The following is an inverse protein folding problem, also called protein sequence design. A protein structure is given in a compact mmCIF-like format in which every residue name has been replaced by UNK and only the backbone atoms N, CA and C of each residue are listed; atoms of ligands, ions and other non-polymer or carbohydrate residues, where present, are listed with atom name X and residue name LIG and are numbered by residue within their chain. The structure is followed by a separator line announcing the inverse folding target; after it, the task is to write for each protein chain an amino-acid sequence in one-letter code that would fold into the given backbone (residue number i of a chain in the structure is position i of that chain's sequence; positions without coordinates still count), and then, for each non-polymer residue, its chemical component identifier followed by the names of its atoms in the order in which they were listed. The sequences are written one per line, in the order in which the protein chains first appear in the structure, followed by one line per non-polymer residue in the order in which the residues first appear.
data_IF_572748337816
#
_entry.id   IF_572748337816
#
_cell.length_a   1.000
_cell.length_b   1.000
_cell.length_c   1.000
_cell.angle_alpha   90.00
_cell.angle_beta   90.00
_cell.angle_gamma   90.00
#
_symmetry.space_group_name_H-M   'P 1'
#
loop_
_entity.id
_entity.type
_entity.pdbx_description
1 polymer ?
#
# COMPACT_ATOMS: atom_id res chain seq x y z
N UNK A 1 -43.10 33.80 5.33
CA UNK A 1 -42.94 32.68 5.54
C UNK A 1 -42.09 31.67 4.76
N UNK A 2 -41.87 31.66 3.74
CA UNK A 2 -41.17 31.03 2.68
C UNK A 2 -39.54 31.95 2.11
N UNK A 3 -39.63 33.01 2.19
CA UNK A 3 -38.68 34.23 2.22
C UNK A 3 -37.56 34.08 3.57
N UNK A 4 -37.48 33.65 4.37
CA UNK A 4 -36.80 32.98 5.90
C UNK A 4 -36.34 31.74 5.60
N UNK A 5 -37.13 30.63 5.42
CA UNK A 5 -36.71 29.70 4.82
C UNK A 5 -36.08 29.25 4.15
N UNK A 6 -36.10 29.74 3.15
CA UNK A 6 -35.17 29.55 1.94
C UNK A 6 -33.79 30.16 2.48
N UNK A 7 -33.69 31.65 2.91
CA UNK A 7 -32.49 31.81 3.50
C UNK A 7 -31.73 31.23 4.55
N UNK A 8 -32.88 30.55 5.41
CA UNK A 8 -32.00 29.41 6.23
C UNK A 8 -31.57 28.37 5.84
N UNK A 9 -32.64 27.98 5.10
CA UNK A 9 -31.89 26.69 3.79
C UNK A 9 -30.51 27.23 3.46
N UNK A 10 -30.32 27.77 2.73
CA UNK A 10 -28.98 28.32 2.19
C UNK A 10 -27.67 28.78 3.10
N UNK A 11 -28.43 28.85 3.93
CA UNK A 11 -27.08 29.35 4.66
C UNK A 11 -26.80 27.56 5.80
N UNK A 12 -27.55 26.58 6.43
CA UNK A 12 -27.45 25.55 6.31
C UNK A 12 -26.88 24.81 5.41
N UNK A 13 -26.91 24.86 3.70
CA UNK A 13 -26.42 24.07 3.07
C UNK A 13 -24.54 24.71 3.18
N UNK A 14 -24.59 25.80 3.61
CA UNK A 14 -22.88 26.37 3.15
C UNK A 14 -22.33 26.08 4.13
N UNK A 15 -23.34 25.46 5.53
CA UNK A 15 -22.35 25.51 7.18
C UNK A 15 -22.19 23.82 6.33
N UNK A 16 -23.01 23.18 6.11
CA UNK A 16 -22.75 21.99 5.51
C UNK A 16 -21.71 21.49 4.78
N UNK A 17 -21.21 22.44 3.60
CA UNK A 17 -20.20 23.09 2.76
C UNK A 17 -19.10 22.54 3.11
N UNK A 18 -19.42 23.63 4.35
CA UNK A 18 -17.58 23.84 4.97
C UNK A 18 -17.07 22.75 5.76
N UNK A 19 -18.43 21.96 6.64
CA UNK A 19 -18.21 20.82 7.70
C UNK A 19 -17.87 20.46 6.61
N UNK A 20 -18.32 19.81 5.25
CA UNK A 20 -17.40 18.87 4.87
C UNK A 20 -15.94 19.07 4.34
N UNK A 21 -15.88 19.92 3.87
CA UNK A 21 -14.58 20.87 3.50
C UNK A 21 -13.12 20.05 4.22
N UNK A 22 -13.70 20.71 5.51
CA UNK A 22 -12.74 20.53 7.02
C UNK A 22 -12.77 19.02 7.58
N UNK A 23 -14.01 18.22 6.94
CA UNK A 23 -14.01 16.95 7.13
C UNK A 23 -12.95 15.93 6.31
N UNK A 24 -13.34 16.57 4.70
CA UNK A 24 -12.08 15.62 3.64
C UNK A 24 -10.82 16.11 3.81
N UNK A 25 -10.70 17.10 4.35
CA UNK A 25 -9.03 18.35 4.23
C UNK A 25 -8.44 16.74 5.26
N UNK A 26 -9.03 17.17 6.45
CA UNK A 26 -8.59 15.78 7.78
C UNK A 26 -8.09 14.46 7.03
N UNK A 27 -9.35 13.82 6.69
CA UNK A 27 -9.21 12.69 5.97
C UNK A 27 -7.90 12.08 4.20
N UNK A 28 -7.78 13.83 4.01
CA UNK A 28 -6.73 13.44 2.27
C UNK A 28 -5.59 13.74 3.32
N UNK A 29 -5.17 14.68 4.71
CA UNK A 29 -3.99 14.46 5.12
C UNK A 29 -3.59 13.11 5.71
N UNK A 30 -4.29 12.71 6.57
CA UNK A 30 -4.41 11.55 7.23
C UNK A 30 -4.17 10.13 6.04
N UNK A 31 -4.58 10.28 4.49
CA UNK A 31 -4.95 9.35 3.58
C UNK A 31 -3.50 10.09 2.90
N UNK A 32 -3.27 10.57 2.79
CA UNK A 32 -1.61 10.97 2.32
C UNK A 32 -0.31 10.15 2.85
N UNK A 33 -0.12 10.58 4.44
CA UNK A 33 0.17 10.08 4.92
C UNK A 33 0.19 8.52 4.86
N UNK A 34 -0.80 7.82 5.09
CA UNK A 34 -0.61 5.97 5.08
C UNK A 34 -0.02 5.95 3.64
N UNK A 35 -0.56 6.46 2.70
CA UNK A 35 0.26 6.47 0.79
C UNK A 35 1.64 6.37 1.39
N UNK A 36 2.22 7.47 2.28
CA UNK A 36 3.66 7.40 2.01
C UNK A 36 4.55 6.52 2.79
N UNK A 37 3.95 5.88 3.88
CA UNK A 37 4.47 5.43 4.54
C UNK A 37 4.23 3.29 4.07
N UNK A 38 2.86 3.35 3.45
CA UNK A 38 2.88 2.10 2.73
C UNK A 38 4.15 2.17 1.61
N UNK A 39 4.51 2.84 0.93
CA UNK A 39 5.59 3.33 -0.62
C UNK A 39 6.47 2.99 -0.17
N UNK A 40 6.78 3.46 1.21
CA UNK A 40 8.31 3.39 2.05
C UNK A 40 8.43 1.92 2.35
N UNK A 41 7.34 1.18 2.69
CA UNK A 41 6.93 -0.37 2.83
C UNK A 41 7.32 -1.22 1.49
N UNK A 42 7.00 -0.88 0.59
CA UNK A 42 6.97 -1.56 -0.47
C UNK A 42 8.51 -1.55 -1.11
N UNK A 43 8.60 -0.38 -1.00
CA UNK A 43 10.24 -0.12 -1.51
C UNK A 43 11.65 -0.74 -0.77
N UNK A 44 11.00 -1.37 0.63
CA UNK A 44 11.55 -2.17 1.49
C UNK A 44 11.67 -3.79 1.22
N UNK A 45 10.49 -3.89 1.10
CA UNK A 45 9.74 -5.05 0.93
C UNK A 45 10.65 -5.64 -0.99
N UNK A 46 10.21 -4.63 -1.56
CA UNK A 46 11.27 -4.86 -2.93
C UNK A 46 12.77 -4.94 -2.95
N UNK A 47 13.38 -4.17 -2.25
CA UNK A 47 14.84 -4.49 -1.76
C UNK A 47 15.21 -5.52 -1.19
N UNK A 48 14.17 -6.40 -0.53
CA UNK A 48 14.72 -7.02 0.26
C UNK A 48 14.84 -8.91 -0.40
N UNK A 49 13.32 -8.24 -1.50
CA UNK A 49 12.97 -9.36 -2.07
C UNK A 49 14.22 -10.00 -3.09
N UNK A 50 15.02 -8.55 -4.11
CA UNK A 50 15.84 -8.50 -4.93
C UNK A 50 17.70 -9.37 -4.16
N UNK A 51 17.43 -8.47 -2.72
CA UNK A 51 18.22 -9.80 -1.94
C UNK A 51 18.43 -10.93 -1.53
N UNK A 52 16.73 -11.45 -1.33
CA UNK A 52 16.39 -12.48 -1.58
C UNK A 52 16.44 -13.38 -2.70
N UNK A 53 16.60 -12.92 -4.14
CA UNK A 53 16.67 -13.28 -5.19
C UNK A 53 17.87 -14.08 -5.37
N UNK A 54 18.77 -12.84 -5.40
CA UNK A 54 20.17 -12.73 -5.43
C UNK A 54 20.92 -13.95 -4.53
N UNK A 55 20.22 -14.41 -3.58
CA UNK A 55 20.94 -15.08 -2.41
C UNK A 55 20.87 -16.90 -2.90
N UNK A 56 19.62 -16.21 -3.29
CA UNK A 56 18.78 -17.85 -3.83
C UNK A 56 19.58 -18.61 -5.12
N UNK A 57 19.90 -17.47 -5.84
CA UNK A 57 20.48 -17.72 -7.00
C UNK A 57 21.99 -18.21 -6.95
N UNK A 58 22.41 -17.17 -6.18
CA UNK A 58 24.25 -17.89 -5.27
C UNK A 58 23.94 -19.43 -4.88
N UNK A 59 23.15 -20.01 -3.76
CA UNK A 59 22.68 -20.71 -3.28
C UNK A 59 22.14 -22.05 -4.55
N UNK A 60 21.46 -21.49 -5.61
CA UNK A 60 21.95 -22.89 -6.93
C UNK A 60 22.65 -22.76 -7.45
N UNK A 61 23.50 -21.97 -7.26
CA UNK A 61 24.87 -22.37 -8.36
C UNK A 61 25.62 -23.18 -7.48
N UNK A 62 26.11 -22.89 -6.11
CA UNK A 62 26.83 -23.32 -5.26
C UNK A 62 26.23 -24.88 -5.44
N UNK A 63 25.22 -24.92 -4.53
CA UNK A 63 23.98 -26.41 -5.26
C UNK A 63 24.95 -27.00 -6.20
N UNK A 64 24.56 -26.33 -7.32
CA UNK A 64 24.89 -26.89 -8.86
C UNK A 64 26.31 -27.89 -8.73
N UNK A 65 27.16 -26.83 -8.43
CA UNK A 65 28.65 -26.83 -8.71
C UNK A 65 28.70 -28.42 -7.74
N UNK A 66 28.54 -28.51 -6.55
CA UNK A 66 28.69 -29.47 -5.46
C UNK A 66 27.84 -30.84 -5.57
N UNK A 67 27.21 -30.51 -6.61
CA UNK A 67 26.61 -31.66 -7.16
C UNK A 67 27.42 -32.32 -8.15
N UNK A 68 27.62 -31.28 -8.95
CA UNK A 68 28.86 -31.86 -10.17
C UNK A 68 29.99 -32.15 -9.56
N UNK A 69 30.62 -31.73 -8.82
CA UNK A 69 31.93 -32.43 -8.07
C UNK A 69 31.58 -33.81 -7.34
N UNK A 70 30.26 -34.15 -6.83
CA UNK A 70 29.67 -34.89 -6.06
C UNK A 70 29.88 -36.16 -6.83
N UNK A 71 29.40 -36.18 -8.26
CA UNK A 71 29.10 -36.56 -9.24
C UNK A 71 30.50 -37.38 -9.86
N UNK A 72 31.64 -36.53 -10.18
CA UNK A 72 32.74 -36.48 -10.84
C UNK A 72 33.79 -37.76 -9.79
N UNK A 73 33.24 -37.08 -8.05
CA UNK A 73 34.34 -37.76 -7.34
C UNK A 73 33.66 -38.98 -7.28
N UNK A 74 32.31 -39.55 -7.37
CA UNK A 74 31.98 -40.68 -6.90
C UNK A 74 32.10 -41.74 -8.70
N UNK A 75 32.10 -41.04 -10.04
CA UNK A 75 32.70 -41.82 -11.11
C UNK A 75 34.06 -42.04 -11.08
N UNK A 76 34.98 -41.42 -10.37
CA UNK A 76 36.33 -41.75 -10.22
C UNK A 76 36.64 -42.73 -8.85
N UNK A 77 36.93 -44.42 -9.86
CA UNK A 77 37.30 -45.29 -9.03
C UNK A 77 38.43 -45.09 -7.75
N UNK A 78 39.56 -44.51 -8.50
CA UNK A 78 40.54 -43.95 -7.27
C UNK A 78 39.75 -43.41 -5.91
N UNK A 79 39.17 -42.48 -6.24
CA UNK A 79 38.53 -41.76 -5.53
C UNK A 79 37.24 -41.95 -4.32
N UNK A 80 36.99 -43.29 -4.74
CA UNK A 80 35.78 -44.39 -4.29
C UNK A 80 36.40 -45.60 -3.51
N UNK A 81 37.84 -45.56 -3.88
CA UNK A 81 38.30 -47.12 -3.04
C UNK A 81 39.39 -46.19 -2.38
N UNK A 82 39.91 -44.74 -1.89
CA UNK A 82 40.20 -43.89 -1.04
C UNK A 82 39.34 -43.34 -0.07
N UNK A 83 38.09 -43.51 -0.11
CA UNK A 83 37.26 -43.03 0.15
C UNK A 83 36.64 -44.38 1.54
N UNK A 84 36.79 -45.24 1.32
CA UNK A 84 36.35 -46.60 1.55
C UNK A 84 37.20 -46.85 2.05
N UNK A 85 38.68 -46.90 2.02
CA UNK A 85 39.88 -47.36 2.91
C UNK A 85 40.16 -46.40 4.04
N UNK A 86 40.19 -45.34 3.57
CA UNK A 86 40.62 -44.17 4.79
C UNK A 86 39.47 -43.61 5.69
N UNK A 87 38.43 -43.37 5.24
CA UNK A 87 37.57 -43.19 5.77
C UNK A 87 35.61 -43.75 5.65
N UNK A 88 36.13 -45.33 5.53
CA UNK A 88 35.20 -46.15 6.03
C UNK A 88 33.38 -45.87 4.95
N UNK A 89 33.85 -44.60 3.67
CA UNK A 89 32.87 -44.56 2.79
C UNK A 89 31.74 -43.45 3.36
N UNK A 90 32.09 -42.34 4.41
CA UNK A 90 31.61 -41.41 5.04
C UNK A 90 31.95 -40.20 4.28
N UNK A 91 32.57 -40.08 3.48
CA UNK A 91 33.04 -38.80 2.78
C UNK A 91 31.60 -38.94 1.66
N UNK A 92 31.52 -39.86 0.93
CA UNK A 92 30.36 -39.89 -0.22
C UNK A 92 28.77 -39.87 0.55
N UNK A 93 28.94 -40.17 2.34
CA UNK A 93 27.43 -40.17 2.85
C UNK A 93 27.11 -38.55 3.26
N UNK A 94 28.28 -37.98 3.35
CA UNK A 94 28.27 -36.56 4.01
C UNK A 94 27.81 -35.66 3.12
N UNK A 95 28.75 -35.85 1.84
CA UNK A 95 28.22 -35.52 0.20
C UNK A 95 26.62 -35.63 -0.42
N UNK A 96 26.31 -36.43 0.36
CA UNK A 96 24.93 -36.50 -0.01
C UNK A 96 24.04 -36.25 0.51
N UNK A 97 24.02 -35.92 2.09
CA UNK A 97 23.58 -35.46 2.95
C UNK A 97 23.51 -33.78 2.42
N UNK A 98 24.54 -32.90 2.38
CA UNK A 98 25.09 -31.53 2.43
C UNK A 98 24.37 -31.63 0.79
N UNK A 99 24.15 -32.06 -0.21
CA UNK A 99 23.33 -31.80 -1.45
C UNK A 99 21.99 -32.04 -1.00
N UNK A 100 21.16 -32.55 -0.27
CA UNK A 100 20.06 -33.15 0.33
C UNK A 100 19.59 -31.47 1.23
N UNK A 101 20.72 -31.11 1.59
CA UNK A 101 20.39 -30.50 2.81
C UNK A 101 20.04 -29.07 1.94
N UNK A 102 21.26 -28.88 0.71
CA UNK A 102 21.21 -27.54 -0.05
C UNK A 102 19.95 -27.89 -0.77
N UNK A 103 19.28 -28.78 -1.26
CA UNK A 103 18.42 -28.84 -2.02
C UNK A 103 17.27 -28.89 -1.51
N UNK A 104 17.06 -28.68 0.14
CA UNK A 104 16.01 -28.18 0.72
C UNK A 104 15.67 -26.58 0.95
N UNK A 105 17.46 -26.06 1.45
CA UNK A 105 17.93 -24.79 1.71
C UNK A 105 16.89 -24.07 0.43
N UNK A 106 17.16 -24.42 -1.10
CA UNK A 106 16.79 -23.62 -2.10
C UNK A 106 15.39 -23.90 -2.04
N UNK A 107 14.86 -25.11 -2.45
CA UNK A 107 13.27 -25.08 -2.10
C UNK A 107 12.51 -23.95 -1.59
N UNK A 108 13.23 -23.87 0.15
CA UNK A 108 12.65 -22.84 0.96
C UNK A 108 12.93 -21.44 0.55
N UNK A 109 13.76 -21.32 -0.38
CA UNK A 109 14.46 -19.97 -0.92
C UNK A 109 13.24 -19.87 -1.90
N UNK A 110 12.88 -20.54 -2.55
CA UNK A 110 12.35 -20.31 -3.84
C UNK A 110 10.72 -20.15 -2.97
N UNK A 111 9.79 -20.73 -2.21
CA UNK A 111 8.89 -20.83 -1.45
C UNK A 111 8.55 -19.22 -1.11
N UNK A 112 9.95 -18.89 0.08
CA UNK A 112 10.34 -17.31 0.44
C UNK A 112 10.24 -16.49 -0.68
N UNK A 113 10.69 -16.32 -1.76
CA UNK A 113 10.81 -15.32 -2.85
C UNK A 113 9.07 -15.89 -3.07
N UNK A 114 8.62 -16.62 -3.24
CA UNK A 114 7.53 -16.78 -4.25
C UNK A 114 6.39 -16.00 -3.51
N UNK A 115 6.24 -15.94 -2.14
CA UNK A 115 5.62 -15.59 -1.14
C UNK A 115 5.78 -13.92 -0.90
N UNK A 116 7.32 -13.71 -0.78
CA UNK A 116 7.60 -11.94 -1.23
C UNK A 116 7.33 -11.69 -2.45
N UNK A 117 7.28 -12.14 -3.17
CA UNK A 117 6.60 -11.81 -4.45
C UNK A 117 4.47 -11.55 -5.02
N UNK A 118 4.12 -12.15 -4.21
CA UNK A 118 2.98 -12.21 -3.69
C UNK A 118 2.06 -10.96 -2.88
N UNK A 119 3.39 -10.44 -1.97
CA UNK A 119 3.04 -10.08 -0.75
C UNK A 119 3.16 -8.51 -1.21
N UNK A 120 4.18 -8.13 -2.16
CA UNK A 120 4.53 -7.42 -2.78
C UNK A 120 3.55 -6.62 -3.85
N UNK A 121 3.00 -7.81 -4.54
CA UNK A 121 1.96 -7.46 -5.76
C UNK A 121 0.34 -7.19 -4.84
N UNK A 122 -0.02 -7.58 -3.77
CA UNK A 122 -0.97 -7.20 -2.93
C UNK A 122 -1.04 -5.78 -3.03
N UNK A 123 0.15 -5.60 -2.06
CA UNK A 123 0.39 -4.26 -1.24
C UNK A 123 0.55 -3.01 -2.26
N UNK A 124 1.25 -3.74 -3.56
CA UNK A 124 1.13 -2.48 -4.78
C UNK A 124 -0.27 -2.21 -5.27
N UNK A 125 -1.31 -3.17 -5.22
CA UNK A 125 -2.53 -3.13 -5.37
C UNK A 125 -3.52 -2.89 -4.09
N UNK A 126 -3.52 -3.09 -3.44
CA UNK A 126 -3.52 -1.93 -2.13
C UNK A 126 -3.31 -0.07 -2.26
N UNK A 127 -1.68 0.34 -2.23
CA UNK A 127 -1.58 1.34 -2.66
C UNK A 127 -2.54 2.07 -4.01
N UNK A 128 -2.69 1.06 -5.01
CA UNK A 128 -3.73 1.74 -6.64
C UNK A 128 -4.68 2.13 -5.75
N UNK A 129 -5.04 1.02 -5.05
CA UNK A 129 -6.82 1.54 -4.47
C UNK A 129 -6.81 3.04 -3.14
N UNK A 130 -5.76 2.92 -2.46
CA UNK A 130 -5.68 4.03 -1.87
C UNK A 130 -5.77 5.37 -2.46
N UNK A 131 -4.65 5.58 -3.87
CA UNK A 131 -4.48 6.67 -4.76
C UNK A 131 -5.79 6.93 -5.13
N UNK A 132 -6.63 5.91 -5.44
CA UNK A 132 -7.52 6.39 -6.49
C UNK A 132 -8.82 6.83 -5.12
N UNK A 133 -8.95 6.48 -4.03
CA UNK A 133 -9.93 7.12 -3.25
C UNK A 133 -9.60 8.24 -2.71
N UNK A 134 -7.87 8.49 -2.53
CA UNK A 134 -7.98 9.95 -2.61
C UNK A 134 -7.86 10.73 -3.44
N UNK A 135 -7.64 10.41 -4.71
CA UNK A 135 -8.26 11.16 -6.14
C UNK A 135 -9.97 11.33 -5.89
N UNK A 136 -10.52 10.69 -5.44
CA UNK A 136 -11.86 10.76 -5.31
C UNK A 136 -12.24 12.07 -4.23
N UNK A 137 -11.45 11.93 -2.89
CA UNK A 137 -11.82 12.47 -1.80
C UNK A 137 -11.56 13.83 -2.35
N UNK A 138 -10.14 14.50 -2.97
CA UNK A 138 -9.52 15.80 -3.67
C UNK A 138 -10.75 16.06 -4.28
N UNK A 139 -11.25 15.64 -5.14
CA UNK A 139 -12.13 15.78 -5.99
C UNK A 139 -13.84 16.30 -4.98
N UNK A 140 -13.73 15.76 -4.60
CA UNK A 140 -14.92 15.55 -3.27
C UNK A 140 -14.69 16.89 -2.26
N UNK A 141 -13.33 17.13 -2.24
CA UNK A 141 -13.21 18.63 -1.03
C UNK A 141 -13.46 19.79 -2.59
N UNK A 142 -12.89 19.80 -2.91
CA UNK A 142 -13.26 21.06 -4.24
C UNK A 142 -14.68 20.94 -4.36
N UNK A 143 -15.32 20.14 -5.22
CA UNK A 143 -17.22 20.43 -5.40
C UNK A 143 -17.66 20.54 -3.44
N UNK A 144 -17.07 20.43 -2.73
CA UNK A 144 -17.81 21.51 -1.46
C UNK A 144 -16.83 22.75 -1.34
N UNK A 145 -15.70 22.98 -1.78
CA UNK A 145 -15.22 24.46 -1.51
C UNK A 145 -16.32 25.28 -2.80
N UNK A 146 -16.55 25.07 -3.94
CA UNK A 146 -17.45 25.42 -4.56
C UNK A 146 -18.84 25.86 -4.66
N UNK A 147 -19.84 24.42 -3.61
CA UNK A 147 -20.76 24.63 -3.30
C UNK A 147 -20.63 25.69 -2.26
N UNK A 148 -19.95 25.90 -1.06
CA UNK A 148 -19.96 26.49 0.23
C UNK A 148 -19.68 28.40 -0.68
N UNK A 149 -19.08 28.20 -1.93
CA UNK A 149 -18.46 29.82 -1.81
C UNK A 149 -20.21 29.75 -3.19
N UNK A 150 -20.53 28.96 -3.53
CA UNK A 150 -22.34 29.41 -4.45
C UNK A 150 -23.34 29.34 -3.36
N UNK A 151 -23.16 28.41 -2.39
CA UNK A 151 -24.33 29.00 -1.49
C UNK A 151 -24.11 29.98 -0.81
N UNK A 152 -22.79 30.24 0.08
CA UNK A 152 -22.61 31.77 0.43
C UNK A 152 -23.19 32.91 -0.32
N UNK A 153 -22.57 33.65 -1.90
CA UNK A 153 -22.49 34.25 -2.52
C UNK A 153 -24.30 34.42 -2.65
N UNK A 154 -25.11 32.81 -2.88
CA UNK A 154 -26.57 33.62 -2.96
C UNK A 154 -27.57 33.41 -1.99
N UNK A 155 -27.25 33.61 -0.50
CA UNK A 155 -26.93 33.62 0.38
C UNK A 155 -26.94 35.35 0.80
N UNK A 156 -25.90 35.79 0.46
CA UNK A 156 -25.99 37.35 0.10
C UNK A 156 -26.96 38.11 -0.54
N UNK A 157 -27.32 37.67 -1.68
CA UNK A 157 -27.80 38.00 -2.89
C UNK A 157 -29.40 38.18 -2.10
N UNK A 158 -29.61 37.09 -1.81
CA UNK A 158 -31.20 37.08 -1.06
C UNK A 158 -31.35 37.92 0.00
N UNK A 159 -30.35 38.31 0.92
CA UNK A 159 -30.54 38.85 1.77
C UNK A 159 -30.93 40.51 1.33
N UNK A 160 -29.69 40.62 0.47
CA UNK A 160 -29.57 42.04 0.10
C UNK A 160 -31.05 42.06 -0.43
N UNK A 161 -31.43 41.42 -1.43
CA UNK A 161 -32.70 41.06 -2.08
C UNK A 161 -34.03 41.62 -1.59
N UNK A 162 -34.06 40.72 -0.33
CA UNK A 162 -34.98 40.75 0.55
C UNK A 162 -35.26 41.66 1.52
N UNK A 163 -33.79 42.56 1.71
CA UNK A 163 -33.66 43.20 3.05
C UNK A 163 -35.19 43.98 4.18
N UNK A 164 -35.71 44.96 2.30
CA UNK A 164 -36.38 45.34 3.05
C UNK A 164 -37.59 44.66 3.55
N UNK A 165 -38.04 43.22 3.14
CA UNK A 165 -39.12 42.53 3.42
C UNK A 165 -38.75 42.13 5.20
N UNK A 166 -37.90 41.59 5.28
CA UNK A 166 -37.35 41.12 6.28
C UNK A 166 -36.78 42.04 7.35
N UNK A 167 -36.48 43.06 6.93
CA UNK A 167 -36.78 44.55 8.44
C UNK A 167 -38.56 44.58 8.84
N UNK A 168 -39.21 44.61 7.90
CA UNK A 168 -40.94 44.16 8.88
C UNK A 168 -41.46 42.84 9.60
N UNK A 169 -40.56 41.73 8.97
CA UNK A 169 -40.97 40.66 10.34
C UNK A 169 -40.14 40.85 11.42
N UNK A 170 -38.96 41.97 11.22
CA UNK A 170 -38.59 41.35 12.55
C UNK A 170 -39.16 42.95 13.50
N UNK A 171 -39.57 43.77 13.09
CA UNK A 171 -40.33 45.08 13.35
C UNK A 171 -41.38 44.67 14.18
N UNK A 172 -42.45 43.39 14.22
CA UNK A 172 -43.65 43.18 14.18
C UNK A 172 -43.63 42.29 15.30
N UNK A 173 -42.47 41.68 16.03
CA UNK A 173 -42.49 40.80 17.44
C UNK A 173 -42.17 41.62 18.48
N UNK A 174 -42.20 42.90 18.52
CA UNK A 174 -41.33 43.22 19.51
C UNK A 174 -43.06 44.24 20.37
N UNK A 175 -44.19 43.95 19.65
CA UNK A 175 -45.69 44.68 20.13
C UNK A 175 -46.55 43.89 20.85
#
# INVERSE_FOLDING_TARGET
MGKVLALLLTILLTLASVAGYLFLTEKITAGEGQLAVGQRQLEKGQSALEEGKAKLEAGKRELSEGKKEYEQAKDNPFLVLADKLLKGGKGFKEGRKDIAEGDKKVAKGESAVNVGERQLEAGALEMGRGREQLRLAKGARVACALGAAFFASLSIVLGFCWRRSLARIFMHTDA
#
